data_IF_073004416767
#
_entry.id   IF_073004416767
#
_cell.length_a   1.000
_cell.length_b   1.000
_cell.length_c   1.000
_cell.angle_alpha   90.00
_cell.angle_beta   90.00
_cell.angle_gamma   90.00
#
_symmetry.space_group_name_H-M   'P 1'
#
loop_
_entity.id
_entity.type
_entity.pdbx_description
1 polymer ?
#
# COMPACT_ATOMS: atom_id res chain seq x y z
N UNK A 1 9.93 -6.98 13.58
CA UNK A 1 10.33 -7.63 15.14
C UNK A 1 11.54 -8.30 14.79
N UNK A 2 11.73 -9.39 13.89
CA UNK A 2 12.68 -10.03 13.90
C UNK A 2 13.92 -10.18 13.13
N UNK A 3 14.13 -8.75 13.00
CA UNK A 3 15.46 -8.13 12.19
C UNK A 3 16.17 -7.61 12.83
N UNK A 4 17.19 -7.58 13.59
CA UNK A 4 17.56 -6.71 14.76
C UNK A 4 18.50 -5.29 13.72
N UNK A 5 18.83 -5.72 12.66
CA UNK A 5 19.54 -4.32 12.18
C UNK A 5 18.54 -3.25 11.12
N UNK A 6 17.71 -3.79 11.22
CA UNK A 6 16.60 -2.54 10.68
C UNK A 6 15.75 -1.70 12.22
N UNK A 7 16.25 -1.85 13.46
CA UNK A 7 15.19 -1.47 14.61
C UNK A 7 15.31 -0.25 14.95
N UNK A 8 16.42 0.44 14.52
CA UNK A 8 17.05 1.79 14.72
C UNK A 8 17.44 2.44 13.63
N UNK A 9 16.70 1.87 12.66
CA UNK A 9 17.22 2.60 10.91
C UNK A 9 16.08 3.80 10.87
N UNK A 10 16.13 4.33 10.04
CA UNK A 10 15.41 5.85 9.16
C UNK A 10 14.79 4.73 8.24
N UNK A 11 13.69 5.20 7.62
CA UNK A 11 12.71 4.79 6.75
C UNK A 11 13.81 3.92 5.58
N UNK A 12 14.38 4.63 4.76
CA UNK A 12 15.49 4.36 3.92
C UNK A 12 16.20 3.36 4.05
N UNK A 13 16.40 3.29 5.37
CA UNK A 13 17.70 2.39 5.93
C UNK A 13 17.06 0.86 5.74
N UNK A 14 15.69 1.12 6.42
CA UNK A 14 14.77 0.17 6.96
C UNK A 14 14.81 -1.02 5.95
N UNK A 15 14.19 0.14 5.00
CA UNK A 15 13.68 -0.52 3.88
C UNK A 15 14.75 -1.23 2.97
N UNK A 16 15.95 -0.71 2.72
CA UNK A 16 17.44 -1.58 2.20
C UNK A 16 17.81 -2.65 3.01
N UNK A 17 17.55 -2.84 4.35
CA UNK A 17 17.72 -3.74 5.03
C UNK A 17 16.90 -4.50 4.80
N UNK A 18 15.43 -4.61 4.61
CA UNK A 18 14.67 -5.47 4.59
C UNK A 18 14.06 -6.07 2.63
N UNK A 19 14.54 -5.11 2.17
CA UNK A 19 14.02 -5.83 0.48
C UNK A 19 14.73 -7.26 0.32
N UNK A 20 16.21 -7.14 0.57
CA UNK A 20 16.86 -8.63 0.54
C UNK A 20 16.49 -9.64 0.91
N UNK A 21 15.45 -9.72 2.09
CA UNK A 21 15.16 -10.48 3.43
C UNK A 21 13.72 -10.78 2.54
N UNK A 22 12.98 -9.20 1.93
CA UNK A 22 11.46 -9.65 1.33
C UNK A 22 11.76 -10.49 -0.57
N UNK A 23 12.99 -10.29 -0.64
CA UNK A 23 12.95 -10.55 -1.75
C UNK A 23 12.98 -12.52 -1.88
N UNK A 24 13.35 -12.91 -0.79
CA UNK A 24 13.43 -14.69 -0.84
C UNK A 24 12.02 -15.02 -0.15
N UNK A 25 10.80 -14.31 0.12
CA UNK A 25 9.36 -14.67 0.14
C UNK A 25 9.07 -15.29 -0.82
N UNK A 26 8.16 -16.43 -0.78
CA UNK A 26 7.21 -17.16 -1.57
C UNK A 26 5.79 -16.95 -1.35
N UNK A 27 4.76 -17.96 -1.91
CA UNK A 27 3.51 -17.81 -1.62
C UNK A 27 3.06 -18.39 0.02
N UNK A 28 4.14 -19.26 0.36
CA UNK A 28 4.07 -19.86 1.91
C UNK A 28 4.76 -19.00 2.82
N UNK A 29 5.75 -18.17 2.57
CA UNK A 29 5.97 -16.91 3.14
C UNK A 29 5.28 -15.80 3.45
N UNK A 30 4.42 -16.10 2.50
CA UNK A 30 3.31 -14.64 2.48
C UNK A 30 1.98 -15.06 3.23
N UNK A 31 1.71 -16.45 2.94
CA UNK A 31 0.80 -17.03 3.78
C UNK A 31 0.61 -17.06 5.34
N UNK A 32 1.32 -17.76 5.58
CA UNK A 32 2.41 -18.30 6.84
C UNK A 32 2.31 -16.70 7.87
N UNK A 33 2.88 -15.65 6.94
CA UNK A 33 2.88 -14.17 7.68
C UNK A 33 1.72 -13.84 7.66
N UNK A 34 1.32 -13.75 7.25
CA UNK A 34 -0.16 -13.08 7.30
C UNK A 34 -1.00 -13.77 8.35
N UNK A 35 -0.98 -15.41 8.41
CA UNK A 35 -1.78 -16.06 9.63
C UNK A 35 -1.08 -15.28 10.86
N UNK A 36 -0.11 -15.47 11.30
CA UNK A 36 0.50 -14.91 12.41
C UNK A 36 0.10 -13.14 12.72
N UNK A 37 0.31 -12.84 11.65
CA UNK A 37 -0.26 -11.33 12.01
C UNK A 37 -1.28 -11.20 12.52
N UNK A 38 -2.71 -11.48 11.49
CA UNK A 38 -4.11 -12.05 11.93
C UNK A 38 -4.79 -12.45 13.26
N UNK A 39 -3.54 -13.68 13.37
CA UNK A 39 -4.05 -14.15 14.49
C UNK A 39 -3.33 -13.11 15.89
N UNK A 40 -2.14 -12.60 15.65
CA UNK A 40 -2.02 -11.57 16.96
C UNK A 40 -2.84 -10.62 17.21
N UNK A 41 -3.37 -10.14 15.89
CA UNK A 41 -4.48 -9.17 15.82
C UNK A 41 -6.20 -9.55 16.21
N UNK A 42 -6.32 -10.47 15.95
CA UNK A 42 -7.41 -11.37 16.52
C UNK A 42 -7.38 -11.49 18.08
N UNK A 43 -6.12 -11.96 18.49
CA UNK A 43 -6.37 -12.22 19.95
C UNK A 43 -6.26 -10.73 20.84
N UNK A 44 -5.88 -9.68 20.16
CA UNK A 44 -5.96 -8.11 20.36
C UNK A 44 -7.09 -7.78 20.68
N UNK A 45 -8.08 -8.28 20.33
CA UNK A 45 -9.34 -7.91 20.07
C UNK A 45 -9.90 -7.36 19.06
N UNK A 46 -9.14 -7.08 17.51
CA UNK A 46 -9.52 -6.74 16.57
C UNK A 46 -10.53 -7.58 15.52
N UNK A 47 -11.39 -6.96 14.95
CA UNK A 47 -12.15 -7.60 14.20
C UNK A 47 -12.23 -7.12 12.65
N UNK A 48 -11.54 -6.31 12.22
CA UNK A 48 -11.39 -5.73 11.26
C UNK A 48 -9.80 -5.18 10.75
N UNK A 49 -9.08 -5.92 10.08
CA UNK A 49 -8.40 -5.00 9.40
C UNK A 49 -7.82 -4.39 8.54
N UNK A 50 -6.78 -3.92 7.90
CA UNK A 50 -6.44 -3.51 6.10
C UNK A 50 -4.38 -4.22 6.41
N UNK A 51 -4.43 -4.78 5.08
CA UNK A 51 -3.05 -4.77 4.89
C UNK A 51 -2.42 -4.50 3.58
N UNK A 52 -1.32 -3.68 4.01
CA UNK A 52 -1.21 -2.96 2.47
C UNK A 52 0.13 -3.68 1.84
N UNK A 53 0.17 -4.89 1.32
CA UNK A 53 1.02 -6.20 0.71
C UNK A 53 1.54 -4.85 -0.87
N UNK A 54 2.56 -5.07 -1.38
CA UNK A 54 3.20 -3.96 -2.32
C UNK A 54 4.09 -4.66 -3.08
N UNK A 55 4.71 -6.08 -2.64
CA UNK A 55 5.82 -6.49 -3.08
C UNK A 55 5.08 -7.81 -3.19
N UNK A 56 5.84 -8.99 -4.50
CA UNK A 56 5.01 -10.14 -4.89
C UNK A 56 6.34 -10.60 -5.75
N UNK A 57 7.46 -11.53 -4.81
CA UNK A 57 8.62 -12.23 -5.27
C UNK A 57 8.05 -13.44 -5.54
N UNK A 58 8.85 -14.34 -6.23
CA UNK A 58 8.83 -15.53 -6.16
C UNK A 58 7.31 -16.35 -6.55
N UNK A 59 6.53 -15.73 -7.48
CA UNK A 59 5.05 -15.96 -7.31
C UNK A 59 4.34 -15.89 -6.53
N UNK A 60 4.84 -14.99 -5.55
CA UNK A 60 3.19 -14.71 -4.23
C UNK A 60 2.44 -13.71 -5.05
N UNK A 61 1.34 -14.02 -4.34
CA UNK A 61 -0.06 -12.73 -4.82
C UNK A 61 -0.65 -12.61 -3.63
N UNK A 62 -1.41 -11.68 -4.23
CA UNK A 62 -2.28 -11.04 -3.01
C UNK A 62 -3.38 -12.52 -2.29
N UNK A 63 -3.50 -13.14 -3.39
CA UNK A 63 -4.32 -14.24 -2.99
C UNK A 63 -3.82 -15.00 -1.91
N UNK A 64 -2.62 -15.29 -1.64
CA UNK A 64 -2.04 -15.95 -0.36
C UNK A 64 -2.17 -15.24 1.03
N UNK A 65 -2.24 -13.98 0.95
CA UNK A 65 -2.86 -13.05 2.28
C UNK A 65 -4.22 -13.15 2.45
N UNK A 66 -4.84 -13.35 1.39
CA UNK A 66 -6.30 -13.70 1.29
C UNK A 66 -6.63 -14.73 1.91
N UNK A 67 -6.35 -15.99 1.37
CA UNK A 67 -6.55 -17.25 1.93
C UNK A 67 -6.09 -17.33 3.38
N UNK A 68 -4.97 -16.95 4.15
CA UNK A 68 -4.94 -17.01 5.34
C UNK A 68 -5.71 -16.42 5.96
N UNK A 69 -6.38 -14.84 5.60
CA UNK A 69 -7.40 -14.43 6.08
C UNK A 69 -8.58 -15.31 6.39
N UNK A 70 -8.52 -15.87 5.40
CA UNK A 70 -9.97 -16.81 5.10
C UNK A 70 -9.79 -17.92 6.30
N UNK A 71 -8.57 -18.49 6.80
CA UNK A 71 -8.42 -19.49 7.67
C UNK A 71 -8.71 -18.98 9.18
N UNK A 72 -7.85 -17.71 9.21
CA UNK A 72 -8.01 -16.94 10.76
C UNK A 72 -9.76 -16.92 10.95
N UNK A 73 -10.25 -16.33 9.72
CA UNK A 73 -11.96 -15.90 10.14
C UNK A 73 -11.51 -14.18 10.54
N UNK A 74 -10.73 -13.85 10.23
CA UNK A 74 -10.67 -11.86 10.30
C UNK A 74 -11.31 -11.04 9.45
N UNK A 75 -11.77 -10.48 9.41
CA UNK A 75 -12.71 -9.64 8.53
C UNK A 75 -11.30 -8.76 7.90
N UNK A 76 -10.88 -8.73 6.71
CA UNK A 76 -9.77 -8.20 6.06
C UNK A 76 -10.32 -7.17 4.60
N UNK A 77 -9.27 -5.89 4.51
CA UNK A 77 -9.36 -5.34 3.68
C UNK A 77 -8.06 -5.01 3.24
N UNK A 78 -7.36 -6.36 2.38
CA UNK A 78 -5.92 -6.55 1.70
C UNK A 78 -5.96 -5.22 0.90
N UNK A 79 -4.78 -4.82 0.62
CA UNK A 79 -4.87 -3.36 -0.56
C UNK A 79 -3.67 -4.63 -1.67
N UNK A 80 -4.11 -4.28 -3.18
CA UNK A 80 -2.93 -4.69 -4.19
C UNK A 80 -2.38 -3.41 -4.09
N UNK A 81 -1.13 -3.46 -3.38
CA UNK A 81 -0.26 -2.76 -3.53
C UNK A 81 0.65 -2.83 -5.04
N UNK A 82 1.88 -1.93 -4.92
CA UNK A 82 2.95 -2.25 -6.05
C UNK A 82 3.85 -1.03 -5.98
N UNK A 83 4.72 -1.12 -6.98
CA UNK A 83 6.04 -0.61 -6.63
C UNK A 83 6.69 -0.54 -8.07
N UNK A 84 6.95 0.35 -8.88
CA UNK A 84 6.93 0.29 -10.46
C UNK A 84 8.77 1.25 -10.57
N UNK A 85 8.99 1.48 -9.86
CA UNK A 85 10.45 2.51 -10.06
C UNK A 85 11.10 1.64 -8.96
N UNK A 86 12.17 1.16 -9.62
CA UNK A 86 13.45 0.26 -8.71
C UNK A 86 14.60 1.50 -8.92
N UNK A 87 16.14 0.63 -8.25
CA UNK A 87 17.10 1.49 -8.41
C UNK A 87 17.82 1.75 -9.71
N UNK A 88 17.48 1.37 -10.87
CA UNK A 88 18.20 1.79 -11.93
C UNK A 88 17.22 2.83 -12.74
N UNK A 89 15.97 2.95 -12.16
CA UNK A 89 15.18 4.06 -12.59
C UNK A 89 15.06 5.61 -11.66
N UNK A 90 16.23 5.42 -10.37
CA UNK A 90 16.33 6.45 -9.10
C UNK A 90 15.57 5.86 -8.17
N UNK A 91 14.68 4.63 -8.11
CA UNK A 91 13.86 4.70 -6.62
C UNK A 91 14.75 4.21 -5.73
N UNK A 92 14.34 3.45 -4.74
CA UNK A 92 14.55 2.95 -3.49
C UNK A 92 14.67 1.36 -3.56
N UNK A 93 13.40 0.30 -4.31
CA UNK A 93 13.05 -0.94 -4.18
C UNK A 93 14.23 -1.87 -4.93
N UNK A 94 15.03 -2.32 -5.15
CA UNK A 94 15.53 -3.58 -6.01
C UNK A 94 14.70 -3.74 -7.15
N UNK A 95 15.63 -3.83 -8.33
CA UNK A 95 14.83 -3.69 -9.72
C UNK A 95 13.85 -5.34 -9.65
N UNK A 96 14.74 -6.23 -8.77
CA UNK A 96 13.97 -7.61 -9.30
C UNK A 96 12.49 -7.47 -8.24
N UNK A 97 12.08 -6.23 -7.47
CA UNK A 97 11.19 -6.06 -6.96
C UNK A 97 9.99 -5.54 -7.43
N UNK A 98 10.41 -4.65 -8.32
CA UNK A 98 9.34 -4.32 -9.15
C UNK A 98 8.50 -4.56 -10.04
N UNK A 99 7.33 -4.44 -10.57
CA UNK A 99 6.51 -4.79 -12.02
C UNK A 99 6.58 -4.08 -12.75
N UNK A 100 6.21 -4.59 -13.91
CA UNK A 100 5.71 -3.64 -14.88
C UNK A 100 4.37 -3.10 -14.81
N UNK A 101 4.19 -1.91 -14.82
CA UNK A 101 2.74 -1.26 -14.71
C UNK A 101 1.57 -1.84 -15.45
N UNK A 102 1.63 -2.10 -16.88
CA UNK A 102 0.36 -2.77 -17.06
C UNK A 102 -0.05 -4.58 -16.37
N UNK A 103 1.49 -5.16 -16.17
CA UNK A 103 0.97 -6.26 -15.22
C UNK A 103 0.30 -5.65 -13.95
N UNK A 104 0.79 -4.73 -13.46
CA UNK A 104 -0.19 -4.11 -12.11
C UNK A 104 -1.21 -4.08 -12.20
N UNK A 105 -1.90 -2.82 -12.83
CA UNK A 105 -3.15 -2.94 -13.74
C UNK A 105 -3.91 -4.01 -13.95
N UNK A 106 -3.75 -5.22 -14.96
CA UNK A 106 -4.09 -6.55 -15.11
C UNK A 106 -4.23 -6.90 -13.91
N UNK A 107 -3.56 -7.41 -12.85
CA UNK A 107 -3.48 -8.18 -11.70
C UNK A 107 -4.38 -6.83 -10.47
N UNK A 108 -4.52 -6.04 -10.57
CA UNK A 108 -5.43 -5.13 -10.02
C UNK A 108 -6.87 -5.39 -10.27
N UNK A 109 -7.07 -5.65 -11.63
CA UNK A 109 -8.09 -6.02 -12.15
C UNK A 109 -8.78 -7.37 -11.78
N UNK A 110 -7.94 -8.42 -12.03
CA UNK A 110 -8.12 -9.61 -11.72
C UNK A 110 -8.59 -10.01 -10.49
N UNK A 111 -7.90 -9.22 -9.02
CA UNK A 111 -7.71 -9.24 -7.93
C UNK A 111 -8.86 -8.93 -7.14
N UNK A 112 -9.22 -7.57 -7.83
CA UNK A 112 -10.83 -6.86 -7.47
C UNK A 112 -11.94 -8.26 -7.82
N UNK A 113 -12.26 -8.31 -8.73
CA UNK A 113 -12.91 -9.16 -10.08
C UNK A 113 -13.10 -10.30 -8.96
N UNK A 114 -12.17 -10.84 -8.72
CA UNK A 114 -12.15 -12.61 -7.90
C UNK A 114 -12.28 -12.50 -6.82
N UNK A 115 -12.17 -11.48 -5.64
CA UNK A 115 -12.20 -11.30 -4.51
C UNK A 115 -13.37 -10.31 -3.05
N UNK A 116 -13.33 -8.83 -4.28
CA UNK A 116 -14.15 -8.27 -3.86
C UNK A 116 -15.57 -8.12 -3.38
N UNK A 117 -15.50 -8.37 -2.39
CA UNK A 117 -17.51 -7.97 -2.12
C UNK A 117 -18.05 -6.60 -1.29
N UNK A 118 -18.56 -6.06 -1.51
CA UNK A 118 -19.11 -4.89 -1.63
C UNK A 118 -20.34 -4.55 -0.88
N UNK A 119 -20.86 -6.32 -0.60
CA UNK A 119 -21.55 -6.20 0.39
C UNK A 119 -21.52 -5.58 2.11
N UNK A 120 -22.78 -5.12 2.28
CA UNK A 120 -22.69 -4.73 3.96
C UNK A 120 -22.37 -5.46 4.77
N UNK A 121 -21.42 -5.78 5.86
CA UNK A 121 -20.72 -6.65 6.72
C UNK A 121 -19.55 -7.86 5.76
N UNK A 122 -19.19 -7.46 4.37
CA UNK A 122 -18.57 -8.75 4.11
C UNK A 122 -17.39 -8.61 4.82
N UNK A 123 -17.21 -10.36 4.70
CA UNK A 123 -15.89 -10.52 5.25
C UNK A 123 -14.38 -9.95 4.22
N UNK A 124 -14.65 -9.94 3.52
CA UNK A 124 -13.47 -9.33 2.17
C UNK A 124 -13.56 -8.41 1.74
N UNK A 125 -12.98 -7.40 1.80
CA UNK A 125 -12.79 -6.28 0.53
C UNK A 125 -11.46 -5.88 0.23
N UNK A 126 -11.34 -6.12 -1.64
CA UNK A 126 -10.20 -5.11 -1.68
C UNK A 126 -10.06 -3.94 -1.95
N UNK A 127 -8.86 -3.26 -1.90
CA UNK A 127 -8.57 -1.99 -2.03
C UNK A 127 -7.16 -2.28 -3.28
N UNK A 128 -6.95 -1.16 -3.95
CA UNK A 128 -5.82 -0.58 -4.53
C UNK A 128 -4.98 0.54 -4.13
N UNK A 129 -3.66 -0.03 -3.87
CA UNK A 129 -2.56 0.73 -3.01
C UNK A 129 -1.30 0.61 -3.49
N UNK A 130 -1.11 1.79 -5.16
CA UNK A 130 0.14 1.78 -5.52
C UNK A 130 1.41 2.59 -3.91
N UNK A 131 2.64 1.34 -4.04
CA UNK A 131 2.91 2.20 -2.54
C UNK A 131 3.17 3.09 -2.01
N UNK A 132 3.88 4.37 -2.70
CA UNK A 132 4.07 5.68 -1.99
C UNK A 132 4.45 6.41 -3.71
N UNK A 133 4.48 7.47 -3.25
CA UNK A 133 4.82 8.55 -4.46
C UNK A 133 6.31 8.53 -4.99
N UNK A 134 7.22 7.88 -4.12
CA UNK A 134 8.74 7.91 -4.64
C UNK A 134 8.69 6.60 -4.99
N UNK A 135 7.60 5.34 -5.34
CA UNK A 135 7.70 4.31 -5.47
C UNK A 135 7.30 3.62 -6.76
N UNK A 136 6.68 4.60 -7.47
CA UNK A 136 5.62 4.19 -8.64
C UNK A 136 5.83 5.68 -9.57
N UNK A 137 5.52 5.16 -10.61
CA UNK A 137 5.26 6.68 -11.45
C UNK A 137 3.82 7.31 -11.15
N UNK A 138 4.05 8.81 -11.83
CA UNK A 138 2.46 9.51 -11.62
C UNK A 138 1.56 9.35 -12.25
N UNK A 139 1.53 8.60 -13.43
CA UNK A 139 0.36 7.95 -14.28
C UNK A 139 -0.01 6.17 -13.97
N UNK A 140 0.69 5.53 -13.29
CA UNK A 140 0.32 4.35 -12.58
C UNK A 140 -0.47 5.12 -11.28
N UNK A 141 -0.10 6.01 -10.39
CA UNK A 141 -1.01 7.01 -9.17
C UNK A 141 -2.55 7.06 -9.85
N UNK A 142 -2.04 7.89 -11.04
CA UNK A 142 -3.43 8.29 -11.45
C UNK A 142 -4.51 7.39 -12.44
N UNK A 143 -3.45 6.13 -12.94
CA UNK A 143 -4.39 5.14 -13.58
C UNK A 143 -5.01 4.05 -12.04
N UNK A 144 -4.43 3.82 -11.36
CA UNK A 144 -5.03 3.20 -9.83
C UNK A 144 -6.51 3.92 -9.46
N UNK A 145 -6.25 5.25 -9.52
CA UNK A 145 -7.28 6.24 -9.02
C UNK A 145 -8.54 5.38 -9.96
N UNK A 146 -8.20 6.05 -11.01
CA UNK A 146 -9.36 5.69 -12.29
C UNK A 146 -9.76 4.36 -12.10
N UNK A 147 -8.96 3.49 -12.13
CA UNK A 147 -9.57 1.91 -12.07
C UNK A 147 -10.07 1.58 -10.75
N UNK A 148 -9.81 2.08 -9.48
CA UNK A 148 -10.37 2.18 -8.35
C UNK A 148 -11.97 2.53 -8.36
N UNK A 149 -12.47 3.91 -8.82
CA UNK A 149 -13.38 4.47 -9.37
C UNK A 149 -14.20 3.36 -10.02
N UNK A 150 -13.73 3.13 -11.24
CA UNK A 150 -14.47 2.47 -12.05
C UNK A 150 -15.26 1.17 -11.44
N UNK A 151 -14.27 0.43 -10.93
CA UNK A 151 -14.49 -0.75 -9.63
C UNK A 151 -15.40 -0.57 -8.53
N UNK A 152 -15.61 0.82 -8.20
CA UNK A 152 -16.21 1.17 -6.63
C UNK A 152 -15.05 0.71 -5.41
N UNK A 153 -14.05 0.42 -5.55
CA UNK A 153 -13.29 -0.17 -4.75
C UNK A 153 -12.27 1.58 -4.07
N UNK A 154 -11.37 0.81 -2.87
CA UNK A 154 -11.27 1.83 -1.60
C UNK A 154 -9.73 1.90 -2.51
N UNK A 155 -8.87 3.00 -2.50
CA UNK A 155 -7.81 3.19 -2.44
C UNK A 155 -7.16 3.62 -1.15
N UNK A 156 -5.12 3.11 -1.45
CA UNK A 156 -4.68 3.58 -0.09
C UNK A 156 -3.10 3.46 -0.76
N UNK A 157 -2.02 4.71 -0.32
CA UNK A 157 -0.68 4.69 -0.20
C UNK A 157 -0.36 5.56 1.19
N UNK A 158 1.13 5.54 1.10
CA UNK A 158 1.86 5.67 1.85
C UNK A 158 2.04 7.20 1.83
N UNK A 159 1.58 8.04 2.47
CA UNK A 159 1.92 9.69 2.04
C UNK A 159 2.42 10.42 3.75
N UNK A 160 3.54 11.05 3.15
CA UNK A 160 3.87 12.16 4.05
C UNK A 160 4.06 11.64 5.35
N UNK A 161 4.79 10.56 5.33
CA UNK A 161 5.26 9.80 6.46
C UNK A 161 6.18 10.22 7.40
N UNK A 162 7.49 11.03 6.53
CA UNK A 162 8.71 11.88 6.93
C UNK A 162 8.97 13.20 6.09
N UNK A 163 9.99 13.63 6.73
CA UNK A 163 11.10 14.53 6.39
C UNK A 163 11.86 14.70 4.96
N UNK A 164 11.99 13.27 4.47
CA UNK A 164 12.70 12.79 3.18
C UNK A 164 11.49 12.56 2.17
N UNK A 165 10.26 12.27 2.83
CA UNK A 165 9.09 12.38 1.30
C UNK A 165 8.59 13.82 1.58
N UNK A 166 8.78 14.72 2.03
CA UNK A 166 8.47 15.90 1.91
C UNK A 166 9.35 16.70 1.06
N UNK A 167 10.94 16.13 1.06
CA UNK A 167 11.72 16.76 0.35
C UNK A 167 11.72 16.02 -1.11
N UNK A 168 11.40 14.80 -1.12
CA UNK A 168 11.72 14.62 -2.76
C UNK A 168 10.33 14.66 -2.95
N UNK A 169 9.26 14.81 -2.47
CA UNK A 169 8.06 15.35 -3.49
C UNK A 169 8.10 17.21 -3.86
N UNK A 170 9.12 17.36 -2.71
CA UNK A 170 9.08 18.90 -3.25
C UNK A 170 10.42 19.20 -4.36
N UNK A 171 11.56 18.23 -4.34
CA UNK A 171 12.43 18.37 -5.35
C UNK A 171 11.81 17.46 -6.76
N UNK A 172 10.66 16.21 -6.71
CA UNK A 172 10.74 15.46 -8.14
C UNK A 172 9.07 16.07 -8.90
N UNK A 173 8.08 16.51 -7.93
CA UNK A 173 6.69 17.22 -8.01
C UNK A 173 6.81 18.33 -8.49
N UNK A 174 7.80 19.33 -7.64
CA UNK A 174 7.41 20.48 -7.45
C UNK A 174 6.05 21.31 -6.64
N UNK A 175 5.52 20.26 -5.48
CA UNK A 175 4.33 20.46 -4.85
C UNK A 175 4.29 19.81 -3.62
N UNK A 176 4.12 20.11 -2.20
CA UNK A 176 3.68 18.60 -1.70
C UNK A 176 3.02 17.52 -1.43
N UNK A 177 3.03 16.78 -0.77
CA UNK A 177 2.24 15.33 -0.50
C UNK A 177 1.09 15.48 -1.47
N UNK A 178 0.52 16.39 0.21
CA UNK A 178 -0.95 16.37 -0.21
C UNK A 178 -2.02 17.16 -1.51
N UNK A 179 -0.83 18.10 -1.95
CA UNK A 179 -1.03 18.69 -3.70
C UNK A 179 -0.59 17.64 -4.37
N UNK A 180 -0.03 16.66 -4.16
CA UNK A 180 0.87 16.17 -5.63
C UNK A 180 -0.81 14.77 -5.00
N UNK A 181 -1.20 14.55 -4.08
CA UNK A 181 -2.82 13.38 -3.97
C UNK A 181 -3.76 13.94 -4.84
N UNK A 182 -3.95 15.17 -4.46
CA UNK A 182 -4.78 15.99 -5.00
C UNK A 182 -5.08 16.13 -6.65
N UNK A 183 -3.73 16.36 -7.01
CA UNK A 183 -3.91 16.37 -8.41
C UNK A 183 -3.94 15.02 -9.09
N UNK A 184 -3.50 13.99 -8.59
CA UNK A 184 -3.90 12.91 -9.13
C UNK A 184 -5.11 12.34 -8.68
N UNK A 185 -5.64 12.42 -8.26
CA UNK A 185 -7.24 12.11 -7.46
C UNK A 185 -7.23 11.28 -6.49
N UNK A 186 -6.34 11.37 -5.66
CA UNK A 186 -6.22 10.66 -4.48
C UNK A 186 -6.74 10.97 -2.90
N UNK A 187 -7.82 11.77 -3.13
CA UNK A 187 -8.22 12.31 -2.28
C UNK A 187 -9.85 12.22 -2.13
N UNK A 188 -10.71 11.87 -1.50
CA UNK A 188 -12.22 11.82 -1.46
C UNK A 188 -12.17 10.78 0.02
N UNK A 189 -13.38 10.44 -0.09
CA UNK A 189 -13.79 9.43 1.39
C UNK A 189 -13.80 7.93 0.35
N UNK A 190 -13.33 7.93 -0.60
CA UNK A 190 -13.25 6.76 -1.23
C UNK A 190 -11.40 6.18 -0.82
N UNK A 191 -10.70 6.94 -0.43
CA UNK A 191 -9.38 7.02 -0.09
C UNK A 191 -8.87 7.09 1.46
N UNK A 192 -7.93 7.03 1.92
CA UNK A 192 -6.79 6.38 3.11
C UNK A 192 -5.16 6.40 2.79
N UNK A 193 -4.54 7.29 3.71
CA UNK A 193 -3.69 7.14 3.82
C UNK A 193 -2.59 6.61 4.45
N UNK A 194 -1.56 6.28 4.70
CA UNK A 194 -1.04 5.68 5.66
C UNK A 194 0.05 6.70 6.37
N UNK A 195 0.57 7.07 7.71
CA UNK A 195 0.89 7.83 8.49
C UNK A 195 0.74 9.35 8.50
N UNK A 196 0.57 10.25 7.23
CA UNK A 196 0.35 11.87 7.18
C UNK A 196 0.50 12.61 8.57
N UNK A 197 2.13 12.20 8.78
CA UNK A 197 2.62 12.74 10.15
C UNK A 197 3.20 13.94 9.85
N UNK A 198 3.48 14.39 8.59
CA UNK A 198 4.30 15.76 7.96
C UNK A 198 3.42 16.61 7.21
N UNK A 199 1.73 16.46 7.45
CA UNK A 199 1.37 17.52 6.59
C UNK A 199 0.92 18.49 7.21
N UNK A 200 1.11 19.56 6.55
CA UNK A 200 0.77 21.03 7.12
C UNK A 200 -0.38 21.45 7.18
N UNK A 201 -0.90 22.55 7.69
CA UNK A 201 -2.50 23.22 8.26
C UNK A 201 -3.21 22.97 6.73
N UNK A 202 -2.58 23.19 5.83
CA UNK A 202 -3.10 23.70 4.44
C UNK A 202 -3.77 21.66 3.85
N UNK A 203 -2.45 21.07 4.08
CA UNK A 203 -3.51 19.69 3.24
C UNK A 203 -4.06 18.78 4.40
N UNK A 204 -4.13 19.09 5.86
CA UNK A 204 -4.68 18.95 7.03
C UNK A 204 -6.38 19.20 6.66
N UNK A 205 -6.40 20.42 6.51
CA UNK A 205 -7.58 21.58 6.02
C UNK A 205 -8.35 20.80 4.32
N UNK A 206 -7.60 20.33 3.70
CA UNK A 206 -8.03 19.67 2.75
C UNK A 206 -8.13 18.13 2.72
N UNK A 207 -7.37 17.53 3.20
CA UNK A 207 -8.26 15.93 4.03
C UNK A 207 -9.38 16.18 4.72
N UNK A 208 -9.45 17.03 5.66
CA UNK A 208 -10.55 17.24 6.29
C UNK A 208 -11.89 17.30 5.16
N UNK A 209 -11.74 18.78 4.41
CA UNK A 209 -12.80 18.73 3.36
C UNK A 209 -13.44 17.70 2.08
N UNK A 210 -12.46 16.62 1.94
CA UNK A 210 -12.73 15.88 0.97
C UNK A 210 -12.91 14.21 1.87
N UNK A 211 -13.33 14.52 3.23
CA UNK A 211 -12.91 13.54 3.75
C UNK A 211 -11.92 12.25 4.00
N UNK A 212 -10.83 12.74 3.49
CA UNK A 212 -9.90 11.93 3.04
C UNK A 212 -9.54 10.83 4.45
N UNK A 213 -9.49 9.54 4.60
CA UNK A 213 -9.03 9.02 5.49
C UNK A 213 -7.61 8.94 5.97
N UNK A 214 -7.22 8.67 7.30
CA UNK A 214 -5.95 8.94 7.74
C UNK A 214 -6.06 7.25 8.74
N UNK A 215 -4.23 6.71 8.58
CA UNK A 215 -4.24 5.49 9.20
C UNK A 215 -3.22 6.37 9.98
N UNK A 216 -2.90 6.58 11.00
CA UNK A 216 -1.80 7.14 11.95
C UNK A 216 -0.96 6.21 12.62
#
# INVERSE_FOLDING_TARGET
RAVPGGQDALLFGWLKTLYPIWARFGPEEMFTSTQVGLAELALSGCTLTSDHLYLFPNGSRLDDTIAAASEVGLRFHPTRGAMSIGESDGGLPPDSLVEREAAILEDMIRVVDAHHDSADGSMLRVGLAPCSPFSVSRDLMRNAALLARDKGVMLHTHLAENDEDIAYSLAKFGCRPGQYAQDLGWTGDDVWHAHCVKLDAAEIDLFARTRTGIAH
#
